data_IF_751580213406
#
_entry.id   IF_751580213406
#
_cell.length_a   1.000
_cell.length_b   1.000
_cell.length_c   1.000
_cell.angle_alpha   90.00
_cell.angle_beta   90.00
_cell.angle_gamma   90.00
#
_symmetry.space_group_name_H-M   'P 1'
#
loop_
_entity.id
_entity.type
_entity.pdbx_description
1 polymer ?
#
# COMPACT_ATOMS: atom_id res chain seq x y z
N UNK A 1 -10.37 -15.04 3.30
CA UNK A 1 -9.26 -14.90 3.59
C UNK A 1 -8.24 -15.72 2.93
N UNK A 2 -7.17 -15.61 2.69
CA UNK A 2 -6.40 -17.20 2.20
C UNK A 2 -5.49 -17.52 2.91
N UNK A 3 -5.34 -18.97 2.99
CA UNK A 3 -4.29 -19.48 3.59
C UNK A 3 -3.07 -19.02 4.04
N UNK A 4 -1.80 -18.55 4.42
CA UNK A 4 -0.70 -18.13 4.10
C UNK A 4 -0.01 -19.39 4.40
N UNK A 5 0.34 -20.22 3.69
CA UNK A 5 1.55 -21.12 3.70
C UNK A 5 2.82 -21.06 3.17
N UNK A 6 3.35 -20.55 2.00
CA UNK A 6 4.70 -20.08 1.73
C UNK A 6 4.12 -19.16 0.51
N UNK A 7 4.98 -17.68 0.62
CA UNK A 7 5.15 -17.00 -0.41
C UNK A 7 6.53 -16.78 -1.34
N UNK A 8 6.92 -17.40 -2.26
CA UNK A 8 7.86 -16.79 -3.36
C UNK A 8 7.45 -15.66 -4.21
N UNK A 9 8.28 -14.31 -3.83
CA UNK A 9 8.24 -12.90 -4.62
C UNK A 9 9.11 -12.08 -4.91
N UNK A 10 9.43 -11.11 -5.86
CA UNK A 10 10.48 -10.24 -5.70
C UNK A 10 10.11 -9.11 -4.42
N UNK A 11 11.51 -8.66 -3.88
CA UNK A 11 10.98 -7.95 -2.64
C UNK A 11 11.64 -6.47 -3.34
N UNK A 12 10.99 -5.55 -3.00
CA UNK A 12 11.17 -3.81 -2.91
C UNK A 12 12.17 -3.34 -1.76
N UNK A 13 13.34 -3.28 -1.45
CA UNK A 13 13.70 -2.66 -0.22
C UNK A 13 13.25 -1.18 -0.28
N UNK A 14 12.64 -0.77 1.07
CA UNK A 14 12.35 0.61 1.43
C UNK A 14 13.00 1.14 2.35
N UNK A 15 14.01 2.24 2.11
CA UNK A 15 15.16 2.59 3.11
C UNK A 15 14.66 3.75 4.03
N UNK A 16 13.63 3.83 4.86
CA UNK A 16 12.81 4.73 5.23
C UNK A 16 11.89 4.32 6.99
N UNK A 17 12.94 4.95 7.92
CA UNK A 17 12.35 4.77 9.17
C UNK A 17 10.96 5.58 9.03
N UNK A 18 9.73 5.73 10.14
CA UNK A 18 8.89 6.27 10.46
C UNK A 18 7.58 6.38 9.15
N UNK A 19 7.65 5.24 8.59
CA UNK A 19 6.40 5.34 7.24
C UNK A 19 5.29 5.26 7.86
N UNK A 20 4.35 6.46 7.87
CA UNK A 20 3.04 6.66 8.06
C UNK A 20 2.07 6.09 7.37
N UNK A 21 0.64 6.56 8.03
CA UNK A 21 -0.46 6.37 7.06
C UNK A 21 -0.31 7.02 5.87
N UNK A 22 -0.78 8.79 6.18
CA UNK A 22 -0.52 9.26 4.62
C UNK A 22 0.79 8.83 3.76
N UNK A 23 1.86 8.35 4.64
CA UNK A 23 2.99 7.39 3.10
C UNK A 23 2.45 6.87 2.59
N UNK A 24 1.84 5.47 3.32
CA UNK A 24 1.90 4.49 3.02
C UNK A 24 0.20 4.90 1.90
N UNK A 25 -1.08 5.67 2.10
CA UNK A 25 -1.92 5.99 1.14
C UNK A 25 -2.98 7.70 1.85
N UNK A 26 -2.47 8.30 1.19
CA UNK A 26 -2.75 9.57 1.30
C UNK A 26 -4.67 9.54 1.68
N UNK A 27 -4.87 10.69 2.65
CA UNK A 27 -6.67 10.44 3.29
C UNK A 27 -7.48 11.00 1.74
N UNK A 28 -6.82 11.83 0.82
CA UNK A 28 -7.65 12.16 -0.17
C UNK A 28 -8.76 11.17 -1.09
N UNK A 29 -7.73 10.31 -1.01
CA UNK A 29 -8.31 8.54 -1.83
C UNK A 29 -9.22 8.10 -0.65
N UNK A 30 -8.94 7.93 0.80
CA UNK A 30 -9.97 7.04 1.38
C UNK A 30 -11.58 7.93 1.43
N UNK A 31 -11.90 8.73 0.65
CA UNK A 31 -13.26 9.30 0.72
C UNK A 31 -13.64 8.35 -0.47
N UNK A 32 -13.69 7.55 -0.98
CA UNK A 32 -13.91 6.74 -2.51
C UNK A 32 -14.86 5.10 -1.73
N UNK A 33 -15.82 4.97 -2.15
CA UNK A 33 -16.59 4.33 -2.29
C UNK A 33 -16.67 2.89 -3.06
N UNK A 34 -15.64 3.09 -4.20
CA UNK A 34 -15.68 2.54 -5.17
C UNK A 34 -15.13 1.32 -5.03
N UNK A 35 -15.13 -0.09 -5.03
CA UNK A 35 -14.68 -1.69 -5.26
C UNK A 35 -13.60 -1.79 -5.65
N UNK A 36 -13.02 -1.05 -6.38
CA UNK A 36 -12.26 -1.51 -7.68
C UNK A 36 -10.92 -1.51 -6.64
N UNK A 37 -10.62 -1.15 -5.54
CA UNK A 37 -9.34 -1.14 -4.56
C UNK A 37 -8.47 0.31 -4.95
N UNK A 38 -7.25 0.02 -3.71
CA UNK A 38 -6.39 1.33 -3.17
C UNK A 38 -4.94 0.80 -3.85
N UNK A 39 -4.84 0.10 -4.71
CA UNK A 39 -3.15 -0.56 -4.79
C UNK A 39 -2.71 0.25 -5.70
N UNK A 40 -3.50 0.94 -6.72
CA UNK A 40 -2.69 2.22 -7.35
C UNK A 40 -2.12 3.30 -6.72
N UNK A 41 -2.72 3.77 -5.50
CA UNK A 41 -2.38 5.00 -5.02
C UNK A 41 -1.46 4.46 -4.01
N UNK A 42 -1.37 3.53 -3.11
CA UNK A 42 -0.31 3.31 -2.46
C UNK A 42 1.15 3.43 -2.86
N UNK A 43 1.72 4.45 -1.97
CA UNK A 43 2.96 5.06 -1.59
C UNK A 43 2.81 6.49 -2.96
N UNK A 44 1.36 6.85 -2.90
CA UNK A 44 1.27 8.14 -4.25
C UNK A 44 2.38 9.41 -3.92
N UNK A 45 2.88 9.23 -2.86
CA UNK A 45 3.84 10.63 -2.54
C UNK A 45 5.33 10.52 -2.72
N UNK A 46 5.59 9.18 -2.98
CA UNK A 46 6.98 8.29 -2.61
C UNK A 46 7.08 8.40 -4.48
N UNK A 47 6.10 7.89 -4.99
CA UNK A 47 5.82 7.40 -6.78
C UNK A 47 6.32 8.19 -7.66
#
# INVERSE_FOLDING_TARGET
MQAFTIHKGLVAPLDRENVDTDAIIPKQFLKSIKRSGFGPNAFDEWR
#
